data_IF_871301673946
#
_entry.id   IF_871301673946
#
_cell.length_a   1.000
_cell.length_b   1.000
_cell.length_c   1.000
_cell.angle_alpha   90.00
_cell.angle_beta   90.00
_cell.angle_gamma   90.00
#
_symmetry.space_group_name_H-M   'P 1'
#
loop_
_entity.id
_entity.type
_entity.pdbx_description
1 polymer ?
#
# COMPACT_ATOMS: atom_id res chain seq x y z
N UNK A 1 -56.48 47.50 56.35
CA UNK A 1 -55.50 46.96 56.34
C UNK A 1 -55.60 45.61 56.30
N UNK A 2 -56.79 44.78 56.42
CA UNK A 2 -56.99 43.03 56.07
C UNK A 2 -56.94 42.89 54.29
N UNK A 3 -58.11 43.92 53.97
CA UNK A 3 -57.69 43.14 52.31
C UNK A 3 -56.52 43.56 51.60
N UNK A 4 -55.76 44.07 51.69
CA UNK A 4 -54.15 44.41 51.39
C UNK A 4 -53.22 43.27 51.41
N UNK A 5 -53.51 42.61 52.80
CA UNK A 5 -52.70 41.21 52.93
C UNK A 5 -53.65 40.38 52.34
N UNK A 6 -54.92 40.13 52.25
CA UNK A 6 -55.41 39.10 51.55
C UNK A 6 -54.60 39.07 50.17
N UNK A 7 -54.49 40.21 49.26
CA UNK A 7 -54.05 39.89 47.98
C UNK A 7 -52.99 40.09 48.22
N UNK A 8 -51.94 40.38 48.96
CA UNK A 8 -50.91 40.17 48.76
C UNK A 8 -50.28 38.52 49.24
N UNK A 9 -50.94 37.93 50.02
CA UNK A 9 -51.13 36.40 50.05
C UNK A 9 -51.42 35.64 48.86
N UNK A 10 -51.96 36.22 48.25
CA UNK A 10 -52.61 35.68 46.69
C UNK A 10 -51.83 35.45 45.80
N UNK A 11 -51.21 36.91 45.62
CA UNK A 11 -50.23 36.78 44.93
C UNK A 11 -48.50 35.90 45.38
N UNK A 12 -48.14 35.90 46.63
CA UNK A 12 -47.42 35.21 47.14
C UNK A 12 -47.76 33.61 46.77
N UNK A 13 -48.77 33.28 46.79
CA UNK A 13 -49.63 32.07 46.09
C UNK A 13 -48.91 31.29 45.32
N UNK A 14 -50.01 32.49 44.34
CA UNK A 14 -49.74 32.48 42.63
C UNK A 14 -48.24 31.91 42.21
N UNK A 15 -47.26 33.49 43.21
CA UNK A 15 -45.90 33.35 42.84
C UNK A 15 -45.34 32.17 42.78
N UNK A 16 -45.15 31.89 44.68
CA UNK A 16 -44.46 30.37 44.78
C UNK A 16 -45.07 29.09 44.45
N UNK A 17 -46.53 28.98 43.68
CA UNK A 17 -47.21 27.85 42.74
C UNK A 17 -46.24 27.94 41.35
N UNK A 18 -46.08 29.15 40.65
CA UNK A 18 -44.95 29.70 39.12
C UNK A 18 -44.09 29.16 39.47
N UNK A 19 -43.42 29.17 40.48
CA UNK A 19 -41.83 29.00 40.89
C UNK A 19 -41.57 27.93 41.01
N UNK A 20 -42.39 27.06 41.73
CA UNK A 20 -42.39 25.90 42.22
C UNK A 20 -42.34 24.46 40.83
N UNK A 21 -43.35 25.19 39.98
CA UNK A 21 -43.32 24.44 38.60
C UNK A 21 -42.21 24.50 37.78
N UNK A 22 -41.20 25.53 37.98
CA UNK A 22 -40.44 25.77 37.24
C UNK A 22 -39.16 25.18 37.81
N UNK A 23 -39.30 24.10 38.85
CA UNK A 23 -37.83 23.01 39.71
C UNK A 23 -38.36 21.56 39.15
N UNK A 24 -39.49 21.52 38.21
CA UNK A 24 -39.62 19.71 37.94
C UNK A 24 -38.83 19.36 36.73
N UNK A 25 -38.25 20.20 35.82
CA UNK A 25 -37.31 20.09 35.13
C UNK A 25 -36.13 18.91 35.19
N UNK A 26 -36.59 17.69 35.48
CA UNK A 26 -35.78 16.55 35.42
C UNK A 26 -35.00 16.22 34.11
N UNK A 27 -33.63 16.32 34.23
CA UNK A 27 -32.86 16.19 33.29
C UNK A 27 -32.85 14.41 32.81
N UNK A 28 -33.88 14.16 31.67
CA UNK A 28 -33.74 13.03 31.17
C UNK A 28 -32.04 12.40 31.03
N UNK A 29 -31.83 11.63 32.17
CA UNK A 29 -30.97 10.71 32.50
C UNK A 29 -30.26 9.83 30.61
N UNK A 30 -31.31 9.31 30.46
CA UNK A 30 -31.98 8.44 29.06
C UNK A 30 -31.54 8.73 28.05
N UNK A 31 -30.88 9.92 27.46
CA UNK A 31 -30.44 10.37 26.51
C UNK A 31 -28.87 9.49 25.46
N UNK A 32 -28.39 8.23 26.42
CA UNK A 32 -27.50 8.07 26.19
C UNK A 32 -27.45 6.23 26.04
N UNK A 33 -28.89 5.85 26.74
CA UNK A 33 -29.19 4.54 26.86
C UNK A 33 -29.67 3.72 25.67
N UNK A 34 -28.83 2.64 24.74
CA UNK A 34 -29.04 1.81 23.65
C UNK A 34 -29.00 2.18 22.89
N UNK A 35 -28.14 4.10 22.53
CA UNK A 35 -27.63 4.38 21.50
C UNK A 35 -26.68 3.80 20.15
N UNK A 36 -26.25 2.57 21.04
CA UNK A 36 -24.99 2.03 20.92
C UNK A 36 -25.33 0.48 20.33
N UNK A 37 -24.94 -0.15 19.46
CA UNK A 37 -24.83 -1.17 19.19
C UNK A 37 -23.68 -2.56 18.87
N UNK A 38 -23.74 -3.74 19.65
CA UNK A 38 -22.04 -4.50 18.91
C UNK A 38 -22.08 -4.95 18.19
N UNK A 39 -21.08 -4.54 17.33
CA UNK A 39 -20.96 -5.10 15.60
C UNK A 39 -19.81 -6.30 15.84
N UNK A 40 -20.01 -7.62 15.28
CA UNK A 40 -18.60 -8.13 14.96
C UNK A 40 -18.07 -7.81 13.45
N UNK A 41 -17.21 -7.38 13.59
CA UNK A 41 -16.33 -6.97 12.37
C UNK A 41 -16.09 -8.32 11.40
N UNK A 42 -15.81 -8.60 10.45
CA UNK A 42 -15.20 -9.81 9.77
C UNK A 42 -13.62 -9.98 10.35
N UNK A 43 -13.40 -11.04 9.76
CA UNK A 43 -11.85 -11.25 10.31
C UNK A 43 -11.61 -12.35 9.01
N UNK A 44 -10.63 -12.45 8.66
CA UNK A 44 -10.07 -12.94 7.32
C UNK A 44 -9.00 -13.24 7.52
N UNK A 45 -9.11 -14.81 7.20
CA UNK A 45 -7.77 -15.78 7.26
C UNK A 45 -7.27 -16.14 5.71
N UNK A 46 -6.52 -15.77 5.39
CA UNK A 46 -5.62 -16.41 4.21
C UNK A 46 -5.10 -17.52 4.20
N UNK A 47 -5.33 -18.15 3.11
CA UNK A 47 -4.75 -19.46 3.24
C UNK A 47 -3.81 -19.86 2.72
N UNK A 48 -2.53 -20.62 2.89
CA UNK A 48 -1.19 -20.32 2.58
C UNK A 48 -0.53 -19.67 2.14
N UNK A 49 0.71 -19.56 1.31
CA UNK A 49 1.54 -18.60 1.17
C UNK A 49 0.92 -16.85 0.96
N UNK A 50 1.56 -15.92 1.96
CA UNK A 50 1.22 -14.55 2.04
C UNK A 50 1.42 -13.96 0.70
N UNK A 51 2.90 -14.53 -0.17
CA UNK A 51 3.85 -13.82 -1.16
C UNK A 51 3.48 -15.50 -2.23
N UNK A 52 3.32 -15.72 -3.32
CA UNK A 52 3.60 -16.17 -4.29
C UNK A 52 4.10 -16.29 -5.90
N UNK A 53 5.47 -17.01 -5.79
CA UNK A 53 5.66 -16.42 -7.11
C UNK A 53 5.78 -18.01 -8.43
N UNK A 54 5.24 -17.32 -9.59
CA UNK A 54 4.93 -17.96 -10.97
C UNK A 54 5.27 -17.15 -11.77
N UNK A 55 6.26 -18.34 -12.44
CA UNK A 55 6.76 -18.27 -13.95
C UNK A 55 5.82 -17.84 -14.80
N UNK A 56 6.68 -16.77 -15.41
CA UNK A 56 5.78 -16.11 -16.73
C UNK A 56 5.18 -17.44 -17.82
N UNK A 57 3.82 -17.61 -17.83
CA UNK A 57 2.89 -18.32 -18.97
C UNK A 57 2.60 -19.60 -17.76
N UNK A 58 2.58 -19.82 -16.66
CA UNK A 58 2.48 -20.60 -15.30
C UNK A 58 1.20 -20.91 -15.16
N UNK A 59 0.74 -21.61 -14.33
CA UNK A 59 -0.66 -21.85 -13.74
C UNK A 59 -0.84 -21.55 -12.46
N UNK A 60 -1.80 -21.00 -12.22
CA UNK A 60 -2.09 -20.29 -10.89
C UNK A 60 -3.55 -20.87 -9.84
N UNK A 61 -3.85 -21.36 -8.86
CA UNK A 61 -4.72 -21.86 -8.56
C UNK A 61 -4.84 -20.72 -6.91
N UNK A 62 -5.92 -20.12 -6.44
CA UNK A 62 -5.83 -19.36 -5.76
C UNK A 62 -6.13 -20.31 -4.29
N UNK A 63 -5.29 -20.40 -3.39
CA UNK A 63 -5.64 -21.42 -1.84
C UNK A 63 -6.88 -20.55 -1.40
N UNK A 64 -7.15 -18.99 -1.48
CA UNK A 64 -8.60 -18.65 -1.30
C UNK A 64 -7.88 -17.78 0.38
N UNK A 65 -9.49 -17.89 0.99
CA UNK A 65 -9.53 -17.46 2.18
C UNK A 65 -10.52 -18.06 3.12
N UNK A 66 -10.43 -17.94 4.41
CA UNK A 66 -11.53 -18.01 5.12
C UNK A 66 -11.79 -16.39 5.86
N UNK A 67 -13.59 -16.75 5.90
CA UNK A 67 -14.33 -15.10 6.19
C UNK A 67 -14.49 -15.71 7.95
N UNK A 68 -14.37 -14.86 8.73
CA UNK A 68 -15.82 -15.38 9.85
C UNK A 68 -16.30 -14.07 10.37
N UNK A 69 -17.89 -13.76 10.92
CA UNK A 69 -18.31 -13.14 11.73
C UNK A 69 -18.22 -13.70 12.82
N UNK A 70 -17.61 -13.07 14.11
CA UNK A 70 -17.54 -14.07 15.34
C UNK A 70 -16.90 -15.64 15.22
N UNK A 71 -17.76 -16.71 15.60
CA UNK A 71 -17.76 -17.78 15.35
C UNK A 71 -18.23 -18.32 13.75
N UNK A 72 -19.02 -17.48 12.87
CA UNK A 72 -20.14 -18.07 12.40
C UNK A 72 -18.69 -17.63 10.51
N UNK A 73 -18.97 -18.72 10.10
CA UNK A 73 -18.36 -18.39 8.35
C UNK A 73 -19.37 -17.45 8.04
N UNK A 74 -18.36 -16.83 7.49
CA UNK A 74 -19.65 -15.67 5.88
C UNK A 74 -18.98 -16.47 4.37
N UNK A 75 -19.34 -15.44 3.67
CA UNK A 75 -18.71 -15.37 2.27
C UNK A 75 -18.53 -13.86 2.24
N UNK A 76 -17.36 -14.66 1.47
CA UNK A 76 -16.16 -13.19 0.58
C UNK A 76 -16.10 -12.99 -0.56
N UNK A 77 -15.68 -11.95 -1.75
CA UNK A 77 -15.60 -11.85 -2.78
C UNK A 77 -13.93 -11.15 -2.26
N UNK A 78 -13.21 -11.36 -4.03
CA UNK A 78 -12.06 -11.29 -4.35
C UNK A 78 -12.21 -10.34 -5.45
N UNK A 79 -10.96 -9.34 -5.77
CA UNK A 79 -10.69 -7.94 -6.53
C UNK A 79 -8.95 -8.89 -6.60
N UNK A 80 -8.94 -8.39 -7.94
CA UNK A 80 -7.24 -8.27 -8.31
C UNK A 80 -6.62 -7.17 -8.80
N UNK A 81 -5.72 -6.39 -8.51
CA UNK A 81 -4.83 -5.38 -8.98
C UNK A 81 -4.14 -5.71 -9.64
N UNK A 82 -2.99 -5.23 -10.72
CA UNK A 82 -1.51 -5.40 -11.19
C UNK A 82 -1.46 -3.70 -10.22
N UNK A 83 0.00 -3.89 -9.82
CA UNK A 83 0.51 -2.86 -9.48
C UNK A 83 1.43 -2.18 -10.62
N UNK A 84 1.65 -3.14 -11.39
CA UNK A 84 2.75 -1.90 -12.08
C UNK A 84 2.42 -1.48 -14.01
N UNK A 85 1.57 -2.95 -14.27
CA UNK A 85 0.72 -3.01 -15.22
C UNK A 85 -0.81 -2.57 -16.23
N UNK A 86 -1.45 -2.19 -14.92
CA UNK A 86 -2.83 -2.10 -14.28
C UNK A 86 -3.93 -2.89 -15.11
N UNK A 87 -3.13 -4.38 -14.90
CA UNK A 87 -4.08 -5.42 -14.92
C UNK A 87 -5.20 -5.24 -13.84
N UNK A 88 -6.50 -5.97 -14.30
CA UNK A 88 -7.63 -5.65 -13.42
C UNK A 88 -8.41 -7.69 -13.19
N UNK A 89 -7.26 -8.48 -13.92
CA UNK A 89 -7.41 -9.95 -13.79
C UNK A 89 -5.75 -10.47 -13.49
N UNK A 90 -5.69 -11.51 -13.06
CA UNK A 90 -4.41 -12.40 -12.45
C UNK A 90 -4.24 -12.60 -14.06
N UNK A 91 -3.22 -12.10 -15.01
CA UNK A 91 -2.82 -12.55 -16.24
C UNK A 91 -1.33 -13.01 -16.19
N UNK A 92 -0.91 -14.09 -16.07
CA UNK A 92 0.24 -15.43 -15.92
C UNK A 92 0.87 -14.81 -16.87
N UNK A 93 0.93 -14.37 -17.78
CA UNK A 93 1.54 -14.04 -18.99
C UNK A 93 2.35 -12.84 -18.94
N UNK A 94 1.79 -11.93 -17.97
CA UNK A 94 2.37 -10.71 -17.59
C UNK A 94 2.77 -10.74 -16.63
N UNK A 95 4.51 -10.29 -16.42
CA UNK A 95 5.17 -10.19 -15.54
C UNK A 95 4.35 -8.96 -14.87
N UNK A 96 3.76 -8.72 -13.45
CA UNK A 96 3.48 -7.78 -12.57
C UNK A 96 3.35 -7.99 -11.17
N UNK A 97 3.55 -7.61 -10.25
CA UNK A 97 3.12 -7.77 -8.91
C UNK A 97 1.53 -7.51 -8.95
N UNK A 98 0.59 -8.67 -8.65
CA UNK A 98 -1.11 -8.55 -8.21
C UNK A 98 -1.06 -8.83 -6.79
N UNK A 99 -1.75 -8.19 -6.68
CA UNK A 99 -2.59 -7.87 -4.95
C UNK A 99 -3.65 -8.62 -5.22
N UNK A 100 -4.26 -9.97 -4.94
CA UNK A 100 -5.55 -10.36 -4.79
C UNK A 100 -5.77 -9.81 -3.56
N UNK A 101 -7.17 -9.28 -3.03
CA UNK A 101 -7.87 -8.41 -1.95
C UNK A 101 -9.08 -9.63 -1.98
N UNK A 102 -9.26 -10.26 -0.59
CA UNK A 102 -10.51 -10.55 -0.08
C UNK A 102 -11.31 -10.33 0.66
N UNK A 103 -12.32 -9.60 0.51
CA UNK A 103 -13.55 -8.05 1.37
C UNK A 103 -14.64 -9.15 1.23
N UNK A 104 -14.85 -9.44 2.91
CA UNK A 104 -15.97 -9.78 3.73
C UNK A 104 -16.86 -8.41 4.20
N UNK A 105 -18.31 -9.10 4.52
CA UNK A 105 -19.29 -8.17 4.97
C UNK A 105 -20.04 -8.73 5.90
N UNK A 106 -19.89 -7.74 6.96
CA UNK A 106 -21.08 -8.61 8.21
C UNK A 106 -22.51 -7.91 7.92
N UNK A 107 -23.33 -8.54 8.26
CA UNK A 107 -24.85 -8.25 8.61
C UNK A 107 -25.11 -6.66 8.66
N UNK A 108 -24.36 -6.31 9.67
CA UNK A 108 -24.29 -4.64 9.80
C UNK A 108 -23.66 -3.33 8.83
N UNK A 109 -23.09 -4.28 7.35
CA UNK A 109 -22.58 -3.55 6.54
C UNK A 109 -21.22 -2.93 6.80
N UNK A 110 -20.31 -3.37 8.03
CA UNK A 110 -18.78 -3.34 8.06
C UNK A 110 -18.13 -4.14 7.17
N UNK A 111 -16.78 -3.65 6.33
CA UNK A 111 -16.28 -4.97 5.95
C UNK A 111 -14.41 -4.77 6.52
N UNK A 112 -14.57 -5.76 6.18
CA UNK A 112 -12.86 -6.16 6.58
C UNK A 112 -12.13 -6.43 4.91
N UNK A 113 -11.14 -6.65 4.89
CA UNK A 113 -10.29 -6.96 4.22
C UNK A 113 -8.57 -7.38 4.14
N UNK A 114 -8.30 -8.66 3.57
CA UNK A 114 -7.02 -9.41 3.62
C UNK A 114 -6.65 -9.42 1.98
N UNK A 115 -4.94 -9.48 1.68
CA UNK A 115 -4.48 -10.23 0.79
C UNK A 115 -3.72 -10.81 0.52
N UNK A 116 -3.29 -11.29 -0.73
CA UNK A 116 -2.06 -12.06 -1.34
C UNK A 116 -1.41 -11.34 -1.86
N UNK A 117 -0.29 -11.41 -2.41
CA UNK A 117 0.69 -11.19 -3.43
C UNK A 117 1.10 -12.06 -4.24
N UNK A 118 0.64 -12.13 -5.44
CA UNK A 118 1.21 -13.00 -6.32
C UNK A 118 2.34 -12.29 -7.54
N UNK A 119 3.29 -12.84 -7.63
CA UNK A 119 4.44 -11.93 -8.73
C UNK A 119 5.15 -13.01 -9.67
N UNK A 120 4.33 -12.47 -10.72
CA UNK A 120 4.71 -13.11 -12.00
C UNK A 120 5.84 -13.17 -12.41
N UNK A 121 6.80 -13.96 -13.06
CA UNK A 121 8.19 -13.47 -13.46
C UNK A 121 8.41 -14.00 -14.48
N UNK A 122 9.77 -13.40 -14.32
CA UNK A 122 11.03 -13.97 -15.24
C UNK A 122 12.62 -14.01 -15.21
N UNK A 123 12.87 -15.36 -14.91
CA UNK A 123 14.47 -14.71 -14.26
C UNK A 123 14.75 -14.49 -15.87
N UNK A 124 15.48 -13.88 -15.65
CA UNK A 124 16.96 -13.53 -16.75
C UNK A 124 18.35 -13.73 -16.37
N UNK A 125 19.38 -14.42 -17.36
CA UNK A 125 20.51 -14.21 -17.04
C UNK A 125 21.39 -12.79 -16.51
N UNK A 126 21.89 -12.53 -16.10
CA UNK A 126 22.34 -11.25 -16.04
C UNK A 126 23.33 -10.84 -16.95
N UNK A 127 23.98 -11.78 -17.92
CA UNK A 127 25.05 -11.44 -18.79
C UNK A 127 24.36 -10.94 -20.32
N UNK A 128 22.93 -11.58 -19.98
CA UNK A 128 22.00 -11.02 -21.38
C UNK A 128 20.57 -10.69 -21.40
N UNK A 129 20.26 -10.63 -20.02
CA UNK A 129 18.83 -10.04 -19.68
C UNK A 129 18.80 -9.89 -18.49
N UNK A 130 18.21 -8.38 -18.36
CA UNK A 130 17.68 -7.47 -16.83
C UNK A 130 16.59 -8.21 -15.98
N UNK A 131 15.52 -9.16 -17.00
CA UNK A 131 14.41 -10.03 -16.47
C UNK A 131 15.10 -10.05 -15.18
N UNK A 132 13.69 -9.72 -14.17
CA UNK A 132 13.75 -10.70 -12.79
C UNK A 132 13.72 -10.10 -11.70
N UNK A 133 13.44 -10.75 -10.48
CA UNK A 133 12.86 -10.24 -9.13
C UNK A 133 13.77 -10.12 -8.35
N UNK A 134 14.07 -9.00 -7.67
CA UNK A 134 15.19 -8.47 -6.73
C UNK A 134 14.50 -7.79 -5.31
N UNK A 135 15.28 -8.47 -4.36
CA UNK A 135 15.43 -7.65 -3.50
C UNK A 135 16.32 -5.99 -3.37
N UNK A 136 16.28 -5.32 -2.83
CA UNK A 136 16.73 -4.29 -2.69
C UNK A 136 17.19 -3.40 -1.47
N UNK A 137 18.27 -3.05 -1.53
CA UNK A 137 19.29 -2.27 -0.48
C UNK A 137 19.29 -0.78 -0.88
N UNK A 138 18.75 0.19 0.20
CA UNK A 138 18.52 1.42 -0.49
C UNK A 138 19.43 2.72 0.36
N UNK A 139 20.87 3.37 0.24
CA UNK A 139 21.18 4.46 0.51
C UNK A 139 20.71 5.93 0.49
N UNK A 140 20.45 6.47 1.60
CA UNK A 140 19.82 7.91 0.73
C UNK A 140 21.02 8.61 1.37
N UNK A 141 20.72 10.01 0.35
CA UNK A 141 21.37 11.06 0.76
C UNK A 141 23.29 10.59 0.44
N UNK A 142 24.23 11.94 -0.02
CA UNK A 142 25.01 11.75 -0.06
C UNK A 142 26.30 11.25 1.06
N UNK A 143 25.75 11.21 2.08
CA UNK A 143 26.84 10.77 3.31
C UNK A 143 26.25 10.18 4.36
N UNK A 144 25.38 9.09 3.98
CA UNK A 144 24.66 8.34 4.93
C UNK A 144 26.10 7.51 4.94
N UNK A 145 25.85 6.46 6.37
CA UNK A 145 27.20 5.82 6.69
C UNK A 145 26.64 4.45 6.37
N UNK A 146 25.07 4.33 6.18
CA UNK A 146 24.72 2.78 6.22
C UNK A 146 23.72 3.36 5.38
N UNK A 147 23.11 1.63 5.05
CA UNK A 147 21.39 1.42 4.41
C UNK A 147 20.52 2.21 5.20
N UNK A 148 19.71 2.62 4.70
CA UNK A 148 17.98 2.69 5.26
C UNK A 148 16.93 1.55 5.53
N UNK A 149 17.10 0.87 4.15
CA UNK A 149 16.51 -0.19 3.94
C UNK A 149 17.69 -0.82 3.44
N UNK A 150 17.68 -1.90 4.03
CA UNK A 150 18.17 -3.35 2.82
C UNK A 150 17.70 -4.39 2.88
N UNK A 151 17.19 -5.37 1.91
CA UNK A 151 16.32 -6.76 2.03
C UNK A 151 14.79 -6.46 1.63
N UNK A 152 14.50 -5.21 0.81
CA UNK A 152 13.13 -4.69 0.65
C UNK A 152 12.84 -6.00 -0.52
N UNK A 153 10.98 -6.35 -0.26
CA UNK A 153 11.02 -7.17 -1.32
C UNK A 153 9.76 -6.56 -2.43
N UNK A 154 9.52 -6.61 -3.13
CA UNK A 154 10.81 -6.89 -4.21
C UNK A 154 10.52 -5.35 -5.24
N UNK A 155 11.21 -5.11 -5.82
CA UNK A 155 11.55 -4.55 -7.28
C UNK A 155 12.09 -6.05 -8.52
N UNK A 156 10.78 -5.38 -9.69
CA UNK A 156 10.80 -6.01 -10.50
C UNK A 156 11.47 -4.95 -11.89
N UNK A 157 12.03 -6.27 -12.60
CA UNK A 157 12.84 -5.67 -14.20
C UNK A 157 11.72 -6.84 -14.96
N UNK A 158 11.09 -6.11 -16.08
CA UNK A 158 10.49 -7.08 -16.97
C UNK A 158 10.87 -6.28 -18.38
N UNK A 159 11.04 -7.28 -19.35
CA UNK A 159 11.04 -7.42 -21.40
C UNK A 159 9.78 -6.49 -21.87
N UNK A 160 9.95 -5.53 -21.99
CA UNK A 160 8.78 -4.73 -23.38
C UNK A 160 8.45 -5.35 -24.76
N UNK A 161 7.38 -5.28 -25.60
CA UNK A 161 7.94 -6.04 -26.64
C UNK A 161 8.65 -5.05 -28.14
N UNK A 162 9.02 -3.90 -27.74
CA UNK A 162 9.64 -3.44 -27.97
C UNK A 162 11.27 -3.68 -28.21
N UNK A 163 11.71 -4.34 -26.72
CA UNK A 163 12.88 -4.91 -26.51
C UNK A 163 13.39 -3.69 -25.35
N UNK A 164 13.22 -3.32 -24.93
CA UNK A 164 13.54 -2.44 -23.84
C UNK A 164 12.86 -3.10 -22.38
N UNK A 165 14.24 -2.41 -21.51
CA UNK A 165 13.35 -3.31 -20.29
C UNK A 165 12.96 -2.30 -19.16
N UNK A 166 11.58 -2.35 -18.34
CA UNK A 166 11.41 -1.18 -17.34
C UNK A 166 11.07 -1.90 -15.97
N UNK A 167 11.82 -0.99 -14.93
CA UNK A 167 11.83 -1.35 -13.40
C UNK A 167 10.74 -0.76 -13.01
N UNK A 168 10.46 -1.47 -11.75
CA UNK A 168 9.31 -1.21 -10.87
C UNK A 168 9.38 0.30 -10.20
N UNK A 169 10.66 0.28 -9.98
CA UNK A 169 10.98 1.42 -9.12
C UNK A 169 12.55 1.87 -9.11
N UNK A 170 12.45 3.03 -9.58
CA UNK A 170 14.17 3.73 -9.66
C UNK A 170 14.05 4.59 -8.46
N UNK A 171 13.62 4.54 -7.37
CA UNK A 171 14.12 5.01 -6.09
C UNK A 171 14.38 3.62 -5.05
N UNK A 172 14.51 2.15 -5.93
CA UNK A 172 14.89 0.82 -5.30
C UNK A 172 13.65 0.61 -4.32
N UNK A 173 12.17 1.33 -3.94
CA UNK A 173 11.19 0.55 -3.45
C UNK A 173 11.99 1.39 -2.24
N UNK A 174 12.41 2.92 -1.97
CA UNK A 174 12.59 3.21 -0.62
C UNK A 174 11.47 4.07 -0.37
N UNK A 175 10.58 4.43 -1.30
CA UNK A 175 8.98 5.26 -0.91
C UNK A 175 7.53 4.03 -0.77
N UNK A 176 7.66 3.52 -1.80
CA UNK A 176 6.70 2.68 -2.43
C UNK A 176 6.59 0.93 -1.22
N UNK A 177 7.80 0.60 -0.64
CA UNK A 177 8.27 -0.01 0.16
C UNK A 177 8.27 0.13 1.66
N UNK A 178 9.80 1.00 1.73
CA UNK A 178 10.46 1.13 3.11
C UNK A 178 10.02 2.51 3.56
N UNK A 179 8.78 2.85 2.93
CA UNK A 179 7.98 4.06 3.72
C UNK A 179 6.04 3.82 3.78
N UNK A 180 6.26 2.37 3.01
CA UNK A 180 4.77 1.75 2.57
C UNK A 180 4.20 3.34 2.45
N UNK A 181 4.45 4.11 1.22
CA UNK A 181 3.85 5.02 0.70
C UNK A 181 3.02 4.48 -0.47
N UNK A 182 3.54 3.35 -0.77
CA UNK A 182 2.68 2.76 -2.11
C UNK A 182 3.23 3.08 -3.34
N UNK A 183 2.60 2.49 -4.39
CA UNK A 183 3.13 1.76 -5.79
C UNK A 183 3.10 3.45 -6.36
N UNK A 184 2.11 4.68 -6.17
CA UNK A 184 2.08 5.78 -6.79
C UNK A 184 3.45 6.38 -6.44
N UNK A 185 4.39 6.23 -5.46
CA UNK A 185 5.97 7.12 -4.93
C UNK A 185 6.65 6.13 -5.47
N UNK A 186 6.55 5.37 -6.14
CA UNK A 186 7.19 4.59 -6.93
C UNK A 186 8.24 5.17 -7.83
N UNK A 187 9.28 5.74 -8.40
CA UNK A 187 10.28 6.53 -9.26
C UNK A 187 9.98 5.68 -10.68
N UNK A 188 8.97 6.00 -11.35
CA UNK A 188 8.56 5.39 -12.76
C UNK A 188 7.93 6.22 -13.88
N UNK A 189 7.88 5.76 -14.55
CA UNK A 189 8.18 4.95 -15.57
C UNK A 189 9.55 4.51 -15.67
N UNK A 190 10.67 3.48 -15.51
CA UNK A 190 11.90 3.23 -15.63
C UNK A 190 11.88 2.57 -16.51
N UNK A 191 12.08 3.13 -17.93
CA UNK A 191 12.70 2.88 -19.39
C UNK A 191 13.98 2.53 -19.64
N UNK A 192 14.40 1.40 -19.69
CA UNK A 192 16.19 1.22 -19.99
C UNK A 192 16.22 0.27 -21.49
N UNK A 193 17.05 1.21 -22.05
CA UNK A 193 17.50 0.44 -23.42
C UNK A 193 18.93 -0.06 -22.93
N UNK A 194 19.23 -1.26 -23.15
CA UNK A 194 20.33 -2.14 -22.88
C UNK A 194 20.96 -2.19 -24.19
N UNK A 195 22.11 -0.97 -24.99
CA UNK A 195 22.69 -1.35 -25.82
C UNK A 195 23.71 -2.38 -25.97
N UNK A 196 24.66 -2.58 -24.81
CA UNK A 196 25.44 -3.55 -24.64
C UNK A 196 24.95 -4.25 -23.20
N UNK A 197 25.03 -5.01 -22.31
CA UNK A 197 24.53 -5.51 -21.05
C UNK A 197 26.18 -5.88 -20.60
N UNK A 198 26.98 -6.72 -21.82
CA UNK A 198 28.19 -7.22 -21.20
C UNK A 198 28.99 -6.29 -21.17
N UNK A 199 28.91 -5.02 -21.54
CA UNK A 199 29.84 -3.79 -21.62
C UNK A 199 29.01 -3.12 -20.08
N UNK A 200 28.07 -3.41 -19.79
CA UNK A 200 27.56 -2.10 -18.80
C UNK A 200 27.00 -0.96 -19.41
N UNK A 201 26.48 -0.82 -21.17
CA UNK A 201 26.25 0.08 -21.95
C UNK A 201 24.74 0.26 -22.05
N UNK A 202 23.93 1.41 -21.40
CA UNK A 202 22.95 1.20 -20.95
C UNK A 202 22.31 2.80 -21.05
N UNK A 203 21.46 3.05 -21.86
CA UNK A 203 20.25 4.17 -21.92
C UNK A 203 19.40 4.89 -21.49
N UNK A 204 19.36 5.53 -20.35
CA UNK A 204 17.90 5.75 -19.56
C UNK A 204 17.90 7.51 -19.61
N UNK A 205 16.41 7.53 -20.51
CA UNK A 205 15.71 8.58 -19.97
C UNK A 205 15.18 9.21 -18.71
N UNK A 206 15.45 10.30 -18.14
CA UNK A 206 14.40 11.10 -17.25
C UNK A 206 13.37 10.37 -16.46
N UNK A 207 12.66 10.07 -15.63
CA UNK A 207 11.62 9.56 -14.94
C UNK A 207 10.94 10.55 -13.94
N UNK A 208 9.92 10.09 -13.76
CA UNK A 208 9.23 11.48 -12.56
C UNK A 208 8.67 9.69 -11.30
N UNK A 209 8.08 10.84 -10.03
CA UNK A 209 7.12 9.56 -9.03
C UNK A 209 6.35 10.55 -9.32
N UNK A 210 4.62 9.80 -9.38
CA UNK A 210 3.66 10.20 -9.60
C UNK A 210 2.58 10.73 -8.53
N UNK A 211 3.36 10.27 -6.83
CA UNK A 211 3.04 10.87 -6.47
C UNK A 211 3.47 12.16 -5.69
N UNK A 212 4.86 12.64 -5.35
CA UNK A 212 5.84 14.22 -5.51
C UNK A 212 5.75 14.57 -7.08
N UNK A 213 5.73 14.19 -7.93
CA UNK A 213 6.40 14.60 -9.54
C UNK A 213 7.73 14.89 -9.20
N UNK A 214 8.41 16.15 -9.96
CA UNK A 214 9.85 15.81 -10.32
C UNK A 214 10.58 15.08 -10.75
N UNK A 215 11.68 15.77 -11.50
CA UNK A 215 12.44 15.04 -12.29
C UNK A 215 13.75 14.10 -11.95
N UNK A 216 14.10 12.86 -11.73
CA UNK A 216 14.64 11.57 -11.65
C UNK A 216 15.29 11.28 -12.29
N UNK A 217 16.66 11.44 -11.98
CA UNK A 217 18.15 11.21 -13.53
C UNK A 217 18.58 9.75 -12.92
N UNK A 218 18.74 8.83 -13.61
CA UNK A 218 19.52 7.47 -12.76
C UNK A 218 21.06 7.69 -13.55
N UNK A 219 21.84 7.44 -12.91
CA UNK A 219 23.27 7.35 -13.14
C UNK A 219 24.05 5.84 -12.98
N UNK A 220 25.37 5.83 -13.47
CA UNK A 220 26.06 4.45 -13.15
C UNK A 220 24.97 3.13 -12.91
N UNK A 221 24.46 2.89 -13.91
CA UNK A 221 23.87 1.41 -13.75
C UNK A 221 25.05 0.26 -14.24
N UNK A 222 25.02 -0.61 -13.31
CA UNK A 222 26.06 -1.32 -13.25
C UNK A 222 25.48 -2.64 -12.92
N UNK A 223 25.87 -3.69 -13.73
CA UNK A 223 25.00 -4.96 -13.62
C UNK A 223 26.37 -5.90 -13.52
N UNK A 224 26.56 -6.80 -12.44
CA UNK A 224 27.00 -7.99 -12.21
C UNK A 224 26.98 -9.13 -11.81
N UNK A 225 26.79 -10.19 -13.20
CA UNK A 225 26.16 -11.02 -13.30
C UNK A 225 26.97 -12.36 -12.33
N UNK A 226 28.40 -12.15 -11.74
CA UNK A 226 28.58 -13.04 -10.87
C UNK A 226 28.32 -12.94 -9.79
N UNK A 227 27.99 -11.97 -9.30
CA UNK A 227 27.00 -11.57 -7.79
C UNK A 227 25.86 -11.04 -7.75
N UNK A 228 25.17 -11.42 -8.81
CA UNK A 228 23.79 -11.75 -9.16
C UNK A 228 22.95 -9.90 -8.73
N UNK A 229 24.14 -8.86 -9.09
CA UNK A 229 23.63 -7.74 -8.67
C UNK A 229 23.31 -6.95 -9.44
N UNK A 230 22.62 -5.91 -9.48
CA UNK A 230 22.35 -4.23 -10.21
C UNK A 230 22.64 -3.54 -9.49
N UNK A 231 23.25 -2.35 -9.74
CA UNK A 231 24.02 -1.36 -8.95
C UNK A 231 22.95 0.14 -9.72
N UNK A 232 22.66 1.21 -9.20
CA UNK A 232 22.44 2.60 -9.61
C UNK A 232 22.59 3.15 -8.51
N UNK A 233 22.58 4.99 -9.49
CA UNK A 233 22.26 5.75 -8.07
C UNK A 233 21.35 6.71 -8.87
N UNK A 234 20.03 6.95 -8.36
CA UNK A 234 18.59 7.73 -8.54
C UNK A 234 19.05 9.16 -8.10
N UNK A 235 18.93 10.42 -9.05
CA UNK A 235 18.55 11.62 -8.09
C UNK A 235 17.71 12.72 -8.35
N UNK A 236 16.87 12.57 -7.28
CA UNK A 236 15.59 14.21 -7.52
C UNK A 236 15.91 15.10 -7.67
N UNK A 237 15.56 15.76 -8.25
CA UNK A 237 15.46 17.69 -8.94
C UNK A 237 17.05 17.80 -9.12
N UNK A 238 18.35 16.98 -8.59
CA UNK A 238 19.04 17.65 -8.37
C UNK A 238 19.84 17.68 -6.84
N UNK A 239 18.93 17.34 -6.10
CA UNK A 239 19.24 17.47 -4.97
C UNK A 239 20.02 16.12 -4.03
N UNK A 240 20.94 16.73 -3.14
CA UNK A 240 21.86 15.83 -2.72
C UNK A 240 20.94 14.66 -1.46
N UNK A 241 20.15 15.41 -0.78
CA UNK A 241 19.30 14.97 -0.08
C UNK A 241 18.10 13.84 -0.53
N UNK A 242 17.71 14.20 -2.00
CA UNK A 242 17.46 12.76 -3.27
C UNK A 242 17.91 12.08 -3.80
N UNK A 243 18.83 11.95 -3.83
CA UNK A 243 19.59 10.97 -4.06
C UNK A 243 19.80 9.25 -3.52
N UNK A 244 19.80 8.96 -4.30
CA UNK A 244 19.44 7.01 -3.70
C UNK A 244 20.25 5.94 -4.83
N UNK A 245 21.13 5.69 -3.92
CA UNK A 245 22.26 4.62 -4.18
C UNK A 245 21.83 3.15 -4.17
N UNK A 246 21.58 2.80 -4.95
CA UNK A 246 20.30 1.08 -4.95
C UNK A 246 21.34 0.02 -5.41
N UNK A 247 21.25 -1.06 -4.36
CA UNK A 247 21.68 -2.10 -5.11
C UNK A 247 20.84 -3.35 -4.80
N UNK A 248 20.31 -3.62 -6.20
CA UNK A 248 19.46 -4.64 -6.26
C UNK A 248 19.94 -6.27 -5.83
N UNK A 249 19.62 -7.08 -5.71
CA UNK A 249 20.35 -8.52 -5.90
C UNK A 249 19.19 -9.65 -6.15
N UNK A 250 19.33 -10.21 -7.31
CA UNK A 250 18.60 -10.87 -8.04
C UNK A 250 17.90 -12.27 -7.06
N UNK A 251 16.59 -12.11 -6.95
CA UNK A 251 16.10 -13.56 -6.02
C UNK A 251 16.25 -14.74 -7.09
N UNK A 252 17.14 -15.55 -7.12
CA UNK A 252 16.72 -16.97 -7.47
C UNK A 252 15.33 -17.75 -7.14
N UNK A 253 14.63 -17.79 -8.61
CA UNK A 253 13.46 -18.81 -8.47
C UNK A 253 12.96 -19.25 -9.91
#
# INVERSE_FOLDING_TARGET
>A
MVESKLKIMKKIFITLFFFGSLLLVSCDKEDTGNVSKVTNYPLITVLGDEVIFIPQGGSFVDPGAVATEGSKEIVYTTTVKGNYRDGSTLDTNIVDEYIISYTATNVDGFKASSSRKVIVYKTGNLDKSLEGVYTSTVIRGSAAPSAQYSDMEFVLIWKNSNGTYEMSDGFGGYYNIGRAYGVAYAGRPVIITANNISANDFSIPDFTNKGFGGNIVMSGLNVDPATKKISFTSTWDGSSNGTFKVTLTQVQL
#
